data_IF_578700194920
#
_entry.id   IF_578700194920
#
_cell.length_a   1.000
_cell.length_b   1.000
_cell.length_c   1.000
_cell.angle_alpha   90.00
_cell.angle_beta   90.00
_cell.angle_gamma   90.00
#
_symmetry.space_group_name_H-M   'P 1'
#
loop_
_entity.id
_entity.type
_entity.pdbx_description
1 polymer ?
#
# COMPACT_ATOMS: atom_id res chain seq x y z
N UNK A 1 18.90 17.41 -13.56
CA UNK A 1 19.20 18.02 -12.11
C UNK A 1 18.21 16.62 -11.21
N UNK A 2 16.09 16.89 -11.57
CA UNK A 2 15.76 16.38 -11.03
C UNK A 2 16.32 14.10 -10.79
N UNK A 3 16.66 13.98 -12.00
CA UNK A 3 17.11 12.42 -11.86
C UNK A 3 18.66 12.09 -10.83
N UNK A 4 19.05 13.06 -10.22
CA UNK A 4 19.87 13.18 -9.19
C UNK A 4 19.37 13.69 -7.94
N UNK A 5 18.30 14.16 -7.89
CA UNK A 5 17.40 14.40 -6.60
C UNK A 5 16.87 12.92 -6.36
N UNK A 6 16.32 12.15 -7.61
CA UNK A 6 15.20 10.99 -7.00
C UNK A 6 16.40 9.78 -7.00
N UNK A 7 17.84 10.00 -7.56
CA UNK A 7 18.83 8.68 -7.10
C UNK A 7 18.92 9.04 -5.90
N UNK A 8 19.73 10.63 -4.88
CA UNK A 8 20.22 10.90 -3.79
C UNK A 8 18.63 9.94 -2.77
N UNK A 9 17.01 10.45 -3.20
CA UNK A 9 16.43 9.98 -2.68
C UNK A 9 16.04 8.42 -2.10
N UNK A 10 16.13 7.67 -3.69
CA UNK A 10 15.97 6.52 -3.66
C UNK A 10 17.53 5.96 -2.70
N UNK A 11 18.43 6.03 -2.63
CA UNK A 11 19.59 5.93 -1.96
C UNK A 11 19.41 5.53 -1.01
N UNK A 12 19.06 7.37 -0.07
CA UNK A 12 18.96 6.94 1.31
C UNK A 12 17.89 6.16 1.62
N UNK A 13 16.36 6.21 0.94
CA UNK A 13 15.17 5.13 1.24
C UNK A 13 15.58 3.76 1.57
N UNK A 14 16.53 3.22 0.46
CA UNK A 14 16.81 2.17 0.40
C UNK A 14 18.37 1.71 1.16
N UNK A 15 19.10 2.37 1.78
CA UNK A 15 20.33 2.37 2.76
C UNK A 15 19.05 2.43 4.41
N UNK A 16 18.18 2.58 4.42
CA UNK A 16 17.58 2.20 5.78
C UNK A 16 16.53 1.48 5.62
N UNK A 17 16.30 0.89 4.46
CA UNK A 17 15.32 -0.58 4.82
C UNK A 17 15.83 -0.95 5.47
N UNK A 18 15.08 -2.24 6.82
CA UNK A 18 15.29 -2.62 7.57
C UNK A 18 15.88 -4.68 6.90
N UNK A 19 16.57 -5.35 7.87
CA UNK A 19 16.83 -6.36 7.01
C UNK A 19 15.80 -7.34 6.33
N UNK A 20 14.84 -7.17 7.16
CA UNK A 20 13.29 -7.99 6.78
C UNK A 20 12.33 -7.29 5.22
N UNK A 21 13.13 -6.19 5.06
CA UNK A 21 12.24 -5.58 4.19
C UNK A 21 11.86 -4.54 4.43
N UNK A 22 11.23 -4.16 5.65
CA UNK A 22 10.50 -3.37 6.38
C UNK A 22 11.24 -1.93 6.71
N UNK A 23 10.51 -0.56 6.29
CA UNK A 23 11.21 0.84 6.87
C UNK A 23 10.40 1.09 7.94
N UNK A 24 10.68 1.55 9.45
CA UNK A 24 10.28 2.62 10.08
C UNK A 24 9.70 4.08 8.91
N UNK A 25 8.73 4.43 9.99
CA UNK A 25 8.21 5.99 9.77
C UNK A 25 9.31 7.12 9.67
N UNK A 26 9.99 6.62 10.32
CA UNK A 26 11.02 8.56 10.52
C UNK A 26 12.28 7.80 11.15
N UNK A 27 13.18 8.26 11.38
CA UNK A 27 14.70 8.52 12.07
C UNK A 27 15.06 8.33 12.74
N UNK A 28 14.24 9.35 14.08
CA UNK A 28 14.01 9.08 15.49
C UNK A 28 13.26 7.95 15.82
N UNK A 29 13.58 7.90 17.08
CA UNK A 29 13.28 6.52 17.95
C UNK A 29 11.73 6.31 17.90
N UNK A 30 10.85 7.38 18.57
CA UNK A 30 9.76 7.61 18.40
C UNK A 30 8.94 7.85 17.29
N UNK A 31 9.67 7.13 16.06
CA UNK A 31 9.43 7.38 14.94
C UNK A 31 9.33 5.63 14.67
N UNK A 32 9.74 5.22 14.95
CA UNK A 32 10.46 3.62 15.00
C UNK A 32 9.25 2.67 14.85
N UNK A 33 7.95 2.90 14.41
CA UNK A 33 6.81 2.38 13.99
C UNK A 33 6.89 1.79 12.49
N UNK A 34 5.82 0.23 12.08
CA UNK A 34 5.81 0.05 10.48
C UNK A 34 4.86 0.63 10.09
N UNK A 35 3.95 0.83 9.65
CA UNK A 35 2.96 1.27 9.54
C UNK A 35 2.91 1.00 7.50
N UNK A 36 1.25 0.70 7.12
CA UNK A 36 1.12 0.02 5.85
C UNK A 36 1.15 1.07 4.97
N UNK A 37 0.30 1.95 4.66
CA UNK A 37 0.50 3.13 3.70
C UNK A 37 2.01 3.84 3.27
N UNK A 38 2.51 4.34 4.31
CA UNK A 38 4.01 4.47 4.13
C UNK A 38 4.92 3.56 3.47
N UNK A 39 4.77 2.23 3.92
CA UNK A 39 5.75 1.14 3.26
C UNK A 39 5.19 1.18 1.99
N UNK A 40 3.84 1.02 1.31
CA UNK A 40 3.43 1.08 -0.03
C UNK A 40 3.78 2.39 -0.21
N UNK A 41 3.90 4.12 -0.16
CA UNK A 41 4.67 4.50 -0.61
C UNK A 41 6.00 4.60 -1.10
N UNK A 42 6.88 4.00 -0.45
CA UNK A 42 7.96 3.53 -0.49
C UNK A 42 8.35 2.50 -1.61
N UNK A 43 7.59 1.75 -1.43
CA UNK A 43 7.21 0.89 -2.38
C UNK A 43 6.94 1.17 -3.87
N UNK A 44 5.35 2.01 -4.48
CA UNK A 44 4.90 2.82 -5.47
C UNK A 44 6.43 3.81 -5.85
N UNK A 45 6.64 4.92 -5.27
CA UNK A 45 7.82 5.06 -5.65
C UNK A 45 9.31 4.86 -6.04
N UNK A 46 9.84 3.64 -5.61
CA UNK A 46 11.13 3.02 -5.77
C UNK A 46 10.72 2.19 -7.39
N UNK A 47 9.19 1.10 -7.14
CA UNK A 47 8.76 0.96 -8.54
C UNK A 47 9.16 1.88 -9.90
N UNK A 48 8.11 3.45 -9.36
CA UNK A 48 8.59 4.20 -10.15
C UNK A 48 9.78 4.67 -10.82
N UNK A 49 10.36 4.91 -10.00
CA UNK A 49 11.87 5.51 -10.11
C UNK A 49 12.33 4.36 -11.06
N UNK A 50 12.37 2.83 -10.73
CA UNK A 50 13.39 1.85 -11.83
C UNK A 50 13.04 1.91 -12.94
N UNK A 51 11.50 1.96 -13.13
CA UNK A 51 11.10 1.92 -14.51
C UNK A 51 11.28 3.43 -15.42
N UNK A 52 10.96 4.22 -14.41
CA UNK A 52 11.51 5.45 -15.24
C UNK A 52 12.86 6.03 -15.81
N UNK A 53 13.63 4.89 -15.14
CA UNK A 53 15.21 5.37 -15.47
C UNK A 53 15.62 4.08 -15.59
N UNK A 54 15.58 2.96 -15.55
CA UNK A 54 15.73 1.41 -16.21
C UNK A 54 17.49 1.84 -14.95
N UNK A 55 17.33 2.04 -13.99
CA UNK A 55 18.41 1.66 -12.96
C UNK A 55 17.78 0.75 -11.67
N UNK A 56 18.86 -0.60 -12.41
CA UNK A 56 17.98 -1.71 -11.20
C UNK A 56 18.97 -1.91 -10.64
N UNK A 57 19.66 -0.70 -9.29
CA UNK A 57 20.24 -0.82 -8.20
C UNK A 57 19.10 -1.16 -7.38
N UNK A 58 18.37 -1.18 -7.17
CA UNK A 58 17.01 -1.49 -6.00
C UNK A 58 16.23 -2.01 -6.35
N UNK A 59 16.49 -3.21 -7.26
CA UNK A 59 15.19 -4.21 -7.12
C UNK A 59 15.53 -4.72 -6.21
N UNK A 60 16.31 -5.45 -5.46
CA UNK A 60 16.16 -6.35 -4.26
C UNK A 60 15.40 -5.60 -3.19
N UNK A 61 16.21 -4.42 -2.95
CA UNK A 61 14.88 -3.71 -1.62
C UNK A 61 13.57 -3.49 -2.52
N UNK A 62 13.45 -3.25 -3.47
CA UNK A 62 12.03 -3.66 -4.45
C UNK A 62 11.17 -4.76 -3.68
N UNK A 63 11.94 -5.70 -4.20
CA UNK A 63 11.82 -7.31 -4.03
C UNK A 63 11.20 -7.70 -2.34
N UNK A 64 12.21 -7.34 -1.99
CA UNK A 64 12.01 -7.67 -0.24
C UNK A 64 11.13 -7.00 0.84
N UNK A 65 11.01 -5.64 -0.18
CA UNK A 65 9.85 -4.69 0.49
C UNK A 65 8.93 -5.12 0.30
N UNK A 66 8.34 -5.32 -0.87
CA UNK A 66 7.32 -5.97 -1.35
C UNK A 66 6.73 -7.70 -0.91
N UNK A 67 7.66 -7.98 -0.72
CA UNK A 67 7.81 -9.39 0.05
C UNK A 67 6.95 -9.25 1.64
N UNK A 68 7.90 -8.42 1.99
CA UNK A 68 7.29 -8.04 3.30
C UNK A 68 5.83 -7.35 3.63
N UNK A 69 5.60 -6.42 2.31
CA UNK A 69 4.61 -5.76 2.59
C UNK A 69 3.23 -6.32 2.79
N UNK A 70 3.47 -7.76 1.41
CA UNK A 70 2.18 -8.75 1.31
C UNK A 70 2.64 -9.36 2.61
N UNK A 71 2.94 -10.09 3.05
CA UNK A 71 3.05 -11.00 4.24
C UNK A 71 3.04 -10.67 5.31
N UNK A 72 2.75 -9.09 5.77
CA UNK A 72 2.61 -8.61 7.13
C UNK A 72 1.54 -7.56 7.18
N UNK A 73 1.09 -6.69 6.29
CA UNK A 73 -0.13 -5.76 6.23
C UNK A 73 -1.38 -6.30 5.93
N UNK A 74 -1.99 -7.45 5.59
CA UNK A 74 -2.85 -8.27 4.84
C UNK A 74 -3.26 -8.94 5.94
N UNK A 75 -4.15 -10.13 5.80
CA UNK A 75 -4.76 -10.74 6.44
C UNK A 75 -5.37 -11.79 5.51
N UNK A 76 -5.07 -12.91 5.68
CA UNK A 76 -5.93 -14.20 4.71
C UNK A 76 -7.07 -13.77 4.07
N UNK A 77 -8.06 -13.06 4.97
CA UNK A 77 -9.18 -12.53 4.40
C UNK A 77 -9.80 -11.42 3.63
N UNK A 78 -8.22 -10.88 3.57
CA UNK A 78 -7.98 -9.25 2.59
C UNK A 78 -7.82 -8.41 3.90
N UNK A 79 -8.05 -8.40 5.19
CA UNK A 79 -8.37 -7.53 6.11
C UNK A 79 -7.00 -6.46 5.88
N UNK A 80 -6.66 -5.15 5.78
CA UNK A 80 -5.56 -4.59 5.65
C UNK A 80 -5.30 -4.30 7.46
N UNK A 81 -3.88 -4.30 7.61
CA UNK A 81 -3.72 -3.53 9.04
C UNK A 81 -2.90 -2.97 9.32
N UNK A 82 -3.09 -1.62 10.23
CA UNK A 82 -2.67 -0.58 10.09
C UNK A 82 -1.01 -0.77 10.25
N UNK A 83 -0.28 -1.59 11.23
CA UNK A 83 0.89 -1.96 11.54
C UNK A 83 1.13 -3.05 11.17
N UNK A 84 2.36 -3.84 11.03
CA UNK A 84 2.95 -5.10 10.27
C UNK A 84 2.41 -5.86 11.76
N UNK A 85 2.34 -5.48 12.76
CA UNK A 85 1.96 -6.57 13.99
C UNK A 85 1.02 -6.32 14.48
N UNK A 86 -0.05 -5.50 14.12
CA UNK A 86 -1.26 -4.74 14.27
C UNK A 86 -1.99 -4.53 13.49
N UNK A 87 -3.67 -5.37 13.84
CA UNK A 87 -4.08 -4.80 12.27
C UNK A 87 -4.85 -2.97 12.65
N UNK A 88 -5.67 -3.21 14.18
CA UNK A 88 -6.35 -1.75 14.55
C UNK A 88 -5.25 -0.40 14.86
N UNK A 89 -5.82 0.82 14.42
CA UNK A 89 -7.23 0.96 14.00
C UNK A 89 -7.09 0.52 12.21
N UNK A 90 -8.48 0.02 11.95
CA UNK A 90 -8.55 -0.12 10.92
C UNK A 90 -8.64 1.11 9.84
N UNK A 91 -8.19 1.22 8.88
CA UNK A 91 -7.94 2.51 8.48
C UNK A 91 -8.16 2.82 6.80
N UNK A 92 -8.78 3.73 6.52
CA UNK A 92 -9.50 3.41 4.72
C UNK A 92 -8.04 3.66 3.92
N UNK A 93 -7.36 4.45 4.73
CA UNK A 93 -5.79 4.96 3.82
C UNK A 93 -4.92 3.61 3.49
N UNK A 94 -4.84 2.87 4.72
CA UNK A 94 -4.31 1.40 4.59
C UNK A 94 -4.82 0.22 3.36
N UNK A 95 -6.16 0.53 3.60
CA UNK A 95 -7.13 0.11 2.95
C UNK A 95 -6.73 0.27 1.06
N UNK A 96 -7.55 1.48 1.28
CA UNK A 96 -6.41 2.06 -0.57
C UNK A 96 -5.38 2.12 -0.66
N UNK A 97 -4.50 2.78 -0.15
CA UNK A 97 -2.94 2.44 -0.65
C UNK A 97 -2.49 0.65 -0.74
N UNK A 98 -3.45 -0.14 0.06
CA UNK A 98 -3.06 -1.60 -0.47
C UNK A 98 -4.18 -2.24 -1.61
N UNK A 99 -4.77 -1.81 -1.62
CA UNK A 99 -5.70 -1.74 -3.34
C UNK A 99 -4.08 -1.36 -4.01
N UNK A 100 -4.05 0.13 -4.22
CA UNK A 100 -3.58 0.60 -5.26
C UNK A 100 -2.30 -0.23 -5.33
N UNK A 101 -1.32 -0.01 -4.07
CA UNK A 101 -0.04 -0.95 -4.29
C UNK A 101 0.24 -2.15 -5.13
N UNK A 102 -0.58 -3.05 -4.39
CA UNK A 102 -1.17 -4.45 -5.69
C UNK A 102 -1.41 -4.49 -6.33
N UNK A 103 -2.32 -3.40 -6.76
CA UNK A 103 -2.87 -3.42 -8.08
C UNK A 103 -1.46 -2.67 -9.03
N UNK A 104 -0.95 -1.81 -8.69
CA UNK A 104 0.28 -1.51 -9.23
C UNK A 104 1.68 -2.41 -9.60
N UNK A 105 1.65 -3.93 -8.33
CA UNK A 105 2.74 -4.54 -8.43
C UNK A 105 1.98 -5.92 -9.44
N UNK A 106 0.98 -5.59 -10.01
CA UNK A 106 0.44 -7.09 -10.40
C UNK A 106 1.02 -7.79 -11.66
N UNK A 107 1.60 -6.67 -12.46
CA UNK A 107 2.76 -7.03 -13.57
C UNK A 107 4.17 -7.49 -12.94
N UNK A 108 4.63 -7.51 -11.44
CA UNK A 108 5.39 -7.79 -10.64
C UNK A 108 5.51 -9.02 -10.09
N UNK A 109 4.31 -9.28 -9.77
CA UNK A 109 3.44 -10.54 -9.05
C UNK A 109 1.95 -10.59 -9.04
N UNK A 110 1.82 -12.02 -9.73
CA UNK A 110 0.60 -12.43 -10.36
C UNK A 110 -0.16 -12.47 -9.13
N UNK A 111 0.51 -12.94 -8.10
CA UNK A 111 -0.67 -13.07 -7.07
C UNK A 111 -1.25 -11.88 -6.16
N UNK A 112 -0.71 -10.68 -6.55
CA UNK A 112 -0.54 -9.42 -5.73
C UNK A 112 -2.30 -8.88 -6.61
N UNK A 113 -2.56 -8.95 -7.64
CA UNK A 113 -4.08 -8.81 -7.98
C UNK A 113 -4.87 -9.25 -7.51
N UNK A 114 -4.59 -10.70 -6.85
CA UNK A 114 -6.10 -11.50 -6.32
C UNK A 114 -5.40 -10.99 -4.77
N UNK A 115 -4.76 -10.57 -4.03
CA UNK A 115 -4.93 -9.89 -2.69
C UNK A 115 -5.36 -8.52 -2.62
N UNK A 116 -5.47 -7.71 -4.27
CA UNK A 116 -5.78 -6.08 -3.98
C UNK A 116 -7.08 -6.79 -4.19
N UNK A 117 -8.16 -7.79 -4.87
CA UNK A 117 -9.27 -8.08 -5.03
C UNK A 117 -10.10 -8.47 -3.21
N UNK A 118 -9.27 -9.45 -2.47
CA UNK A 118 -9.41 -9.50 -1.93
C UNK A 118 -9.58 -8.45 -0.42
N UNK A 119 -8.37 -7.40 -0.65
CA UNK A 119 -8.60 -5.85 0.40
C UNK A 119 -9.42 -5.19 -0.43
N UNK A 120 -9.92 -4.73 -1.97
CA UNK A 120 -10.98 -4.33 -2.17
C UNK A 120 -12.74 -4.81 -1.87
N UNK A 121 -12.64 -6.29 -1.91
CA UNK A 121 -13.37 -6.66 -1.29
C UNK A 121 -14.21 -7.00 0.10
N UNK A 122 -13.29 -6.99 1.17
CA UNK A 122 -12.90 -6.84 2.67
C UNK A 122 -13.16 -5.23 2.86
N UNK A 123 -12.74 -4.30 1.83
CA UNK A 123 -13.09 -2.65 2.50
C UNK A 123 -14.54 -2.26 2.20
N UNK A 124 -15.07 -2.84 0.77
CA UNK A 124 -16.14 -2.48 0.34
C UNK A 124 -17.33 -3.19 1.71
N UNK A 125 -16.83 -4.35 1.66
CA UNK A 125 -17.96 -5.13 2.86
C UNK A 125 -17.93 -4.80 4.15
N UNK A 126 -17.00 -3.95 4.35
CA UNK A 126 -16.75 -3.30 5.54
C UNK A 126 -16.71 -2.22 6.45
N UNK A 127 -15.95 -1.41 5.00
CA UNK A 127 -15.50 0.17 5.67
C UNK A 127 -16.60 1.09 4.60
N UNK A 128 -17.55 0.69 3.50
CA UNK A 128 -18.21 1.38 3.19
C UNK A 128 -19.69 1.47 3.58
N UNK A 129 -20.67 2.91 3.97
CA UNK A 129 -21.87 3.18 3.96
C UNK A 129 -22.67 2.54 2.72
N UNK A 130 -23.89 2.04 3.51
CA UNK A 130 -24.99 2.08 2.48
C UNK A 130 -25.44 3.01 1.82
N UNK A 131 -25.11 4.32 1.64
CA UNK A 131 -25.04 5.55 1.04
C UNK A 131 -23.79 5.71 0.10
N UNK A 132 -22.97 4.70 -0.09
CA UNK A 132 -21.57 4.39 -0.89
C UNK A 132 -19.97 5.08 -0.21
N UNK A 133 -20.32 6.11 0.80
CA UNK A 133 -19.12 6.69 0.99
C UNK A 133 -18.37 5.75 1.72
N UNK A 134 -16.73 5.77 2.27
CA UNK A 134 -16.26 4.99 2.79
C UNK A 134 -16.01 5.38 4.12
N UNK A 135 -16.23 4.52 5.58
CA UNK A 135 -15.65 5.07 6.61
C UNK A 135 -13.72 5.68 6.96
N UNK A 136 -13.72 6.71 8.32
CA UNK A 136 -12.60 6.69 8.08
C UNK A 136 -12.02 5.51 8.76
N UNK A 137 -12.03 4.75 9.99
CA UNK A 137 -11.86 4.34 10.78
C UNK A 137 -12.61 2.94 11.52
N UNK A 138 -12.06 2.10 11.56
CA UNK A 138 -12.94 1.24 12.22
C UNK A 138 -11.81 1.16 13.40
N UNK A 139 -12.81 0.51 14.85
CA UNK A 139 -11.64 0.04 15.97
C UNK A 139 -12.27 -1.16 16.31
N UNK A 140 -12.18 -1.88 17.51
CA UNK A 140 -12.67 -2.80 17.80
C UNK A 140 -14.39 -3.14 18.25
N UNK A 141 -14.68 -2.28 18.76
CA UNK A 141 -15.71 -1.74 18.86
C UNK A 141 -16.60 -0.40 18.66
N UNK A 142 -16.06 0.03 17.35
CA UNK A 142 -16.69 1.25 16.75
C UNK A 142 -16.26 1.82 15.69
N UNK A 143 -16.81 1.96 14.89
CA UNK A 143 -16.50 3.00 13.32
C UNK A 143 -16.55 4.06 13.77
N UNK A 144 -15.59 4.92 13.10
CA UNK A 144 -15.28 6.29 12.93
C UNK A 144 -15.82 6.80 11.48
N UNK A 145 -17.44 6.90 11.24
CA UNK A 145 -18.00 6.98 9.78
C UNK A 145 -17.90 8.72 9.27
N UNK A 146 -16.82 9.18 9.58
CA UNK A 146 -16.67 10.54 8.96
C UNK A 146 -15.86 9.97 7.66
N UNK A 147 -17.00 10.85 6.71
CA UNK A 147 -16.76 10.57 5.25
C UNK A 147 -14.92 12.05 4.90
N UNK A 148 -14.12 11.25 5.30
CA UNK A 148 -12.97 12.11 5.15
C UNK A 148 -12.10 12.33 3.60
N UNK A 149 -12.28 13.34 2.67
CA UNK A 149 -12.17 13.11 1.49
C UNK A 149 -10.73 12.55 1.36
N UNK A 150 -9.77 13.55 1.85
CA UNK A 150 -8.19 13.09 1.97
C UNK A 150 -8.39 11.76 2.12
N UNK A 151 -8.27 11.35 3.07
CA UNK A 151 -8.47 9.84 4.02
C UNK A 151 -8.90 8.57 3.88
N UNK A 152 -10.10 8.69 2.91
CA UNK A 152 -11.02 7.70 3.25
C UNK A 152 -11.58 7.66 1.53
N UNK A 153 -11.83 8.97 1.13
CA UNK A 153 -12.94 8.72 -0.20
C UNK A 153 -11.68 8.68 -1.37
N UNK A 154 -11.05 9.77 -1.91
CA UNK A 154 -10.68 10.19 -2.94
C UNK A 154 -9.36 9.20 -3.36
N UNK A 155 -8.75 8.45 -2.09
CA UNK A 155 -7.76 7.55 -2.28
C UNK A 155 -8.34 6.23 -2.70
N UNK A 156 -9.60 6.25 -1.69
CA UNK A 156 -10.06 4.57 -2.27
C UNK A 156 -10.69 4.37 -3.85
N UNK A 157 -11.56 5.86 -3.98
CA UNK A 157 -11.88 5.43 -5.65
C UNK A 157 -11.51 5.13 -6.26
N UNK A 158 -9.96 6.02 -5.96
CA UNK A 158 -8.81 5.76 -7.27
C UNK A 158 -8.28 4.43 -6.80
N UNK A 159 -7.66 3.87 -5.90
CA UNK A 159 -7.41 2.59 -5.59
C UNK A 159 -8.81 1.55 -6.45
N UNK A 160 -9.87 1.54 -6.04
CA UNK A 160 -10.91 0.88 -6.89
C UNK A 160 -11.05 0.70 -7.98
N UNK A 161 -10.44 2.20 -8.87
CA UNK A 161 -10.68 2.33 -10.69
C UNK A 161 -9.56 1.99 -10.86
N UNK A 162 -8.53 1.90 -10.18
CA UNK A 162 -7.15 1.44 -10.87
C UNK A 162 -7.06 -0.21 -10.93
N UNK A 163 -7.10 -0.53 -9.63
CA UNK A 163 -7.61 -1.89 -9.42
C UNK A 163 -8.88 -2.78 -11.03
N UNK A 164 -9.91 -2.31 -11.02
CA UNK A 164 -10.64 -1.98 -11.95
C UNK A 164 -9.77 -2.62 -13.88
N UNK A 165 -8.87 -1.26 -13.73
CA UNK A 165 -8.43 -1.04 -14.82
C UNK A 165 -7.41 -2.00 -15.47
N UNK A 166 -6.94 -2.74 -13.66
CA UNK A 166 -5.89 -3.75 -14.09
C UNK A 166 -6.20 -5.04 -14.29
N UNK A 167 -7.66 -5.44 -13.63
CA UNK A 167 -8.30 -6.07 -14.17
C UNK A 167 -9.01 -6.39 -15.36
N UNK A 168 -9.70 -5.81 -15.98
CA UNK A 168 -9.79 -5.53 -17.65
C UNK A 168 -9.08 -5.40 -18.58
N UNK A 169 -7.63 -5.90 -18.14
CA UNK A 169 -6.43 -5.73 -19.00
C UNK A 169 -5.39 -6.53 -18.46
N UNK A 170 -5.84 -7.50 -17.62
CA UNK A 170 -5.12 -8.95 -17.37
C UNK A 170 -5.33 -10.04 -18.50
N UNK A 171 -6.59 -9.88 -19.13
CA UNK A 171 -7.09 -10.98 -19.78
C UNK A 171 -6.20 -10.48 -21.30
N UNK A 172 -5.79 -9.55 -21.55
CA UNK A 172 -5.54 -9.11 -22.85
C UNK A 172 -4.10 -9.74 -23.11
N UNK A 173 -3.14 -10.35 -22.44
CA UNK A 173 -1.57 -10.49 -22.52
C UNK A 173 -2.03 -12.16 -22.66
#
# INVERSE_FOLDING_TARGET
>A
EYLKVAQEAMKYTCTRQLPDGSWYYGEEPKYHWIDNFHTGYNLDALKCYIESTNDKTYENNLKRGFDFYKNNFFESTGRPKYYHNRAYPIDSQCASQGIETLANFSDYDESSLELGMKVAKWTIDNMQDKTGYFYFMQYPFMKLKAPMIHWAQATTYRALALLLYNLDHTDTL
#
